data_IF_196484754317
#
_entry.id   IF_196484754317
#
_cell.length_a   1.000
_cell.length_b   1.000
_cell.length_c   1.000
_cell.angle_alpha   90.00
_cell.angle_beta   90.00
_cell.angle_gamma   90.00
#
_symmetry.space_group_name_H-M   'P 1'
#
loop_
_entity.id
_entity.type
_entity.pdbx_description
1 polymer ?
#
# COMPACT_ATOMS: atom_id res chain seq x y z
N UNK A 1 -29.30 3.45 -7.02
CA UNK A 1 -28.08 3.27 -8.17
C UNK A 1 -28.13 4.44 -8.89
N UNK A 2 -27.17 5.78 -8.73
CA UNK A 2 -27.19 6.61 -9.16
C UNK A 2 -26.35 5.77 -10.47
N UNK A 3 -26.36 6.42 -11.96
CA UNK A 3 -25.76 6.30 -13.10
C UNK A 3 -25.08 7.57 -12.99
N UNK A 4 -24.14 7.70 -13.16
CA UNK A 4 -22.84 8.82 -13.57
C UNK A 4 -23.22 8.51 -15.28
N UNK A 5 -22.96 9.45 -15.73
CA UNK A 5 -23.26 9.90 -17.34
C UNK A 5 -22.81 10.86 -17.60
N UNK A 6 -21.65 10.68 -18.41
CA UNK A 6 -20.44 11.46 -19.10
C UNK A 6 -21.19 13.05 -19.60
N UNK A 7 -21.64 13.88 -19.07
CA UNK A 7 -21.77 15.48 -20.23
C UNK A 7 -20.64 16.18 -20.37
N UNK A 8 -20.23 16.64 -22.11
CA UNK A 8 -19.85 17.33 -22.55
C UNK A 8 -19.39 18.58 -22.51
N UNK A 9 -20.23 19.15 -21.96
CA UNK A 9 -20.31 20.43 -21.59
C UNK A 9 -20.37 20.84 -20.30
N UNK A 10 -19.90 19.71 -19.18
CA UNK A 10 -20.13 19.96 -17.97
C UNK A 10 -19.10 19.59 -17.59
N UNK A 11 -18.54 18.20 -17.84
CA UNK A 11 -17.28 17.09 -17.58
C UNK A 11 -15.98 17.78 -18.35
N UNK A 12 -14.87 17.20 -17.55
CA UNK A 12 -13.29 18.04 -18.06
C UNK A 12 -13.25 17.17 -18.56
N UNK A 13 -12.43 16.80 -19.62
CA UNK A 13 -11.81 15.60 -20.41
C UNK A 13 -10.19 15.46 -19.77
N UNK A 14 -10.66 14.60 -19.56
CA UNK A 14 -9.33 13.96 -18.71
C UNK A 14 -7.92 14.10 -19.33
N UNK A 15 -7.06 13.97 -18.44
CA UNK A 15 -6.53 13.04 -17.26
C UNK A 15 -7.06 13.95 -15.82
N UNK A 16 -7.95 12.97 -14.86
CA UNK A 16 -8.65 12.72 -13.41
C UNK A 16 -7.46 12.65 -13.11
N UNK A 17 -6.62 13.64 -12.17
CA UNK A 17 -6.17 13.26 -11.13
C UNK A 17 -7.02 12.93 -9.91
N UNK A 18 -6.01 11.34 -9.63
CA UNK A 18 -6.38 10.27 -8.62
C UNK A 18 -6.07 11.11 -7.23
N UNK A 19 -4.40 11.73 -7.23
CA UNK A 19 -4.02 12.54 -5.89
C UNK A 19 -3.58 13.79 -6.12
N UNK A 20 -3.71 13.91 -4.85
CA UNK A 20 -2.97 15.78 -4.88
C UNK A 20 -2.62 16.04 -3.83
N UNK A 21 -1.45 16.49 -4.06
CA UNK A 21 -0.09 17.42 -2.55
C UNK A 21 -0.26 19.05 -2.66
N UNK A 22 -0.98 19.40 -1.50
CA UNK A 22 -1.01 20.78 -0.78
C UNK A 22 -0.18 21.28 0.11
N UNK A 23 0.69 22.09 0.40
CA UNK A 23 2.20 22.49 0.57
C UNK A 23 1.03 23.96 1.58
N UNK A 24 0.94 23.60 2.86
CA UNK A 24 0.49 25.07 3.94
C UNK A 24 1.57 25.32 4.83
N UNK A 25 2.08 26.85 4.69
CA UNK A 25 2.59 27.26 5.31
C UNK A 25 1.21 27.93 6.58
N UNK A 26 1.57 27.33 7.80
CA UNK A 26 0.77 27.73 8.38
C UNK A 26 1.44 29.52 9.06
N UNK A 27 -0.07 30.42 9.00
CA UNK A 27 0.50 31.59 9.56
C UNK A 27 -0.44 31.74 10.57
N UNK A 28 0.65 31.63 11.20
CA UNK A 28 -0.10 31.59 12.77
C UNK A 28 -0.05 30.32 13.50
N UNK A 29 0.83 29.70 14.66
CA UNK A 29 0.95 28.96 15.12
C UNK A 29 2.08 28.10 15.74
N UNK A 30 2.78 29.48 16.87
CA UNK A 30 3.59 28.79 17.67
C UNK A 30 2.48 28.21 18.79
N UNK A 31 3.26 26.32 18.50
CA UNK A 31 2.70 25.32 19.29
C UNK A 31 4.10 25.27 19.69
N UNK A 32 3.82 25.92 20.84
CA UNK A 32 4.69 25.23 22.23
C UNK A 32 5.09 23.91 22.04
N UNK A 33 6.14 23.81 21.74
CA UNK A 33 6.60 22.19 22.15
C UNK A 33 7.01 22.15 23.11
N UNK A 34 6.92 20.66 24.42
CA UNK A 34 6.82 20.35 25.52
C UNK A 34 8.10 21.23 26.13
N UNK A 35 7.86 21.93 27.32
CA UNK A 35 8.77 22.21 28.35
C UNK A 35 9.77 21.21 28.73
N UNK A 36 11.10 21.45 28.46
CA UNK A 36 12.43 20.37 29.15
C UNK A 36 13.46 21.71 29.34
N UNK A 37 13.47 22.36 30.33
CA UNK A 37 14.55 22.98 30.91
C UNK A 37 14.81 22.19 32.11
N UNK A 38 15.96 22.78 32.48
CA UNK A 38 17.45 22.85 31.74
C UNK A 38 18.44 22.28 32.46
N UNK A 39 19.53 21.92 31.70
CA UNK A 39 21.59 21.87 32.87
C UNK A 39 22.31 23.00 31.60
N UNK A 40 22.26 23.73 32.32
CA UNK A 40 23.41 24.79 33.06
C UNK A 40 24.57 25.11 31.68
N UNK A 41 24.25 26.18 30.92
CA UNK A 41 25.59 27.67 31.84
C UNK A 41 26.99 27.24 30.82
N UNK A 42 27.40 27.41 29.37
CA UNK A 42 28.73 28.99 29.94
C UNK A 42 28.14 30.15 28.72
N UNK A 43 28.76 31.10 29.30
CA UNK A 43 28.65 32.70 28.53
C UNK A 43 28.95 33.15 27.65
N UNK A 44 28.62 33.96 27.07
CA UNK A 44 28.86 35.53 26.27
C UNK A 44 29.68 35.04 24.78
N UNK A 45 28.39 35.53 23.98
CA UNK A 45 28.76 36.54 23.11
C UNK A 45 27.58 37.22 22.45
N UNK A 46 27.66 38.92 22.45
CA UNK A 46 26.63 39.43 21.52
C UNK A 46 26.81 39.42 20.04
N UNK A 47 26.39 38.57 19.13
CA UNK A 47 26.07 39.25 17.95
C UNK A 47 24.17 39.20 17.67
N UNK A 48 23.61 40.28 17.36
CA UNK A 48 22.77 40.09 16.59
C UNK A 48 22.16 40.10 15.70
N UNK A 49 22.25 38.11 15.35
CA UNK A 49 21.72 37.76 13.85
C UNK A 49 20.23 37.15 13.86
N UNK A 50 19.67 37.87 13.24
CA UNK A 50 18.17 37.48 13.66
C UNK A 50 17.97 35.98 12.89
N UNK A 51 17.99 35.03 13.57
CA UNK A 51 17.84 33.99 12.91
C UNK A 51 16.23 33.72 12.37
N UNK A 52 16.57 33.13 10.81
CA UNK A 52 15.39 32.61 9.93
C UNK A 52 14.39 32.41 11.05
N UNK A 53 13.25 32.38 11.20
CA UNK A 53 12.59 31.59 11.76
C UNK A 53 12.38 30.58 11.42
N UNK A 54 12.70 29.20 11.36
CA UNK A 54 12.12 28.38 10.41
C UNK A 54 10.69 27.81 10.15
N UNK A 55 10.25 28.37 9.20
CA UNK A 55 8.58 28.18 8.58
C UNK A 55 8.82 26.63 8.55
N UNK A 56 7.86 26.23 9.21
CA UNK A 56 7.38 25.01 9.42
C UNK A 56 6.53 24.54 7.85
N UNK A 57 7.11 23.91 7.12
CA UNK A 57 6.12 23.70 6.27
C UNK A 57 5.24 22.78 6.34
N UNK A 58 4.30 22.34 5.92
CA UNK A 58 3.35 20.94 6.25
C UNK A 58 2.22 21.02 4.96
N UNK A 59 2.46 19.15 4.89
CA UNK A 59 2.04 18.82 3.65
C UNK A 59 0.38 18.24 3.53
N UNK A 60 -0.14 18.36 2.99
CA UNK A 60 -1.47 17.57 2.68
C UNK A 60 -1.50 16.81 2.01
N UNK A 61 -1.44 15.47 2.05
CA UNK A 61 -2.22 14.42 0.46
C UNK A 61 -3.37 14.02 0.61
N UNK A 62 -3.73 14.10 -0.47
CA UNK A 62 -5.13 13.35 -1.06
C UNK A 62 -5.59 12.37 -1.77
N UNK A 63 -5.79 11.05 -1.67
CA UNK A 63 -5.86 10.13 -2.64
C UNK A 63 -7.53 9.71 -2.81
N UNK A 64 -7.89 9.89 -4.22
CA UNK A 64 -9.11 9.43 -4.25
C UNK A 64 -9.66 7.83 -4.30
N UNK A 65 -8.81 7.00 -3.90
CA UNK A 65 -9.54 5.58 -3.46
C UNK A 65 -8.02 4.69 -1.94
N UNK A 66 -8.75 4.31 -1.57
CA UNK A 66 -8.05 3.38 -0.27
C UNK A 66 -7.55 2.38 -0.99
N UNK A 67 -7.89 1.33 -1.67
CA UNK A 67 -8.13 -0.04 -1.85
C UNK A 67 -6.49 -0.03 -2.46
N UNK A 68 -5.69 0.44 -2.81
CA UNK A 68 -4.29 0.40 -2.85
C UNK A 68 -3.41 -0.01 -1.34
N UNK A 69 -3.86 1.20 -0.58
CA UNK A 69 -3.55 0.84 1.02
C UNK A 69 -4.07 -0.67 1.76
N UNK A 70 -4.97 -1.31 1.41
CA UNK A 70 -5.50 -2.61 1.58
C UNK A 70 -4.63 -3.65 1.34
N UNK A 71 -5.01 -4.86 2.10
CA UNK A 71 -4.08 -6.02 2.42
C UNK A 71 -4.29 -7.04 1.01
N UNK A 72 -5.35 -6.41 0.08
CA UNK A 72 -5.30 -7.34 -1.28
C UNK A 72 -4.83 -6.45 -2.37
N UNK A 73 -4.78 -5.37 -2.10
CA UNK A 73 -3.54 -4.79 -2.81
C UNK A 73 -2.57 -4.58 -2.86
N UNK A 74 -2.63 -4.70 -1.55
CA UNK A 74 -0.81 -3.84 -0.86
C UNK A 74 0.63 -4.48 -1.35
N UNK A 75 0.61 -5.57 -1.94
CA UNK A 75 1.80 -6.11 -2.41
C UNK A 75 1.29 -6.20 -3.98
N UNK A 76 0.24 -6.22 -4.03
CA UNK A 76 0.49 -5.52 -5.76
C UNK A 76 1.04 -4.00 -6.57
N UNK A 77 1.59 -4.60 -7.46
CA UNK A 77 1.77 -3.40 -8.59
C UNK A 77 2.47 -2.24 -7.74
N UNK A 78 3.45 -2.16 -6.84
CA UNK A 78 4.27 -1.41 -6.47
C UNK A 78 3.14 -0.02 -5.39
N UNK A 79 2.27 -1.05 -4.98
CA UNK A 79 1.14 -0.06 -3.90
C UNK A 79 1.36 -0.14 -2.62
N UNK A 80 2.23 -0.67 -2.34
CA UNK A 80 2.98 -0.86 -0.76
C UNK A 80 3.82 0.68 -0.70
N UNK A 81 4.67 0.57 -1.61
CA UNK A 81 5.60 1.33 -2.01
C UNK A 81 5.55 2.72 -2.09
N UNK A 82 4.57 2.66 -2.93
CA UNK A 82 3.89 3.94 -3.24
C UNK A 82 3.32 4.72 -1.96
N UNK A 83 2.58 3.72 -0.65
CA UNK A 83 1.94 4.14 0.49
C UNK A 83 2.91 4.98 1.53
N UNK A 84 3.91 3.52 1.23
CA UNK A 84 5.14 4.03 2.85
C UNK A 84 5.51 5.36 1.87
N UNK A 85 6.11 5.15 0.65
CA UNK A 85 7.25 6.76 0.15
C UNK A 85 5.69 8.23 0.43
N UNK A 86 4.83 7.80 0.45
CA UNK A 86 3.58 9.18 1.12
C UNK A 86 3.82 9.13 2.30
N UNK A 87 4.26 8.12 3.20
CA UNK A 87 4.37 8.14 4.56
C UNK A 87 5.42 8.81 5.41
N UNK A 88 6.62 8.53 4.37
CA UNK A 88 8.22 8.77 4.93
C UNK A 88 7.97 10.42 4.03
N UNK A 89 7.23 10.77 3.09
CA UNK A 89 7.13 12.17 2.35
C UNK A 89 6.54 12.93 3.62
N UNK A 90 5.70 12.80 4.02
CA UNK A 90 4.47 13.23 5.47
C UNK A 90 5.15 13.51 6.79
N UNK A 91 6.32 12.80 7.17
CA UNK A 91 7.00 12.52 7.91
C UNK A 91 8.14 13.29 8.05
N UNK A 92 8.29 14.08 6.97
CA UNK A 92 9.75 15.13 6.73
C UNK A 92 10.98 13.98 6.82
N UNK A 93 10.77 12.79 7.00
CA UNK A 93 12.12 11.96 6.33
C UNK A 93 12.30 11.35 4.97
N UNK A 94 12.40 12.89 4.27
CA UNK A 94 12.83 12.86 3.23
C UNK A 94 14.25 11.81 2.53
N UNK A 95 15.29 11.57 3.64
CA UNK A 95 16.13 10.77 3.72
C UNK A 95 16.10 9.26 3.41
N UNK A 96 14.40 8.87 3.73
CA UNK A 96 14.31 7.23 3.50
C UNK A 96 13.09 7.67 2.50
N UNK A 97 13.00 8.45 1.28
CA UNK A 97 12.95 8.18 -0.22
C UNK A 97 13.36 7.53 -0.46
N UNK A 98 14.07 6.29 -0.27
CA UNK A 98 14.71 5.33 -1.20
C UNK A 98 13.82 4.43 -2.24
N UNK A 99 14.20 5.15 -3.56
CA UNK A 99 14.30 4.12 -4.74
C UNK A 99 14.81 3.01 -4.62
N UNK A 100 14.03 1.91 -4.15
CA UNK A 100 14.01 0.94 -3.79
C UNK A 100 14.40 0.07 -5.20
N UNK A 101 15.55 -0.45 -5.39
CA UNK A 101 15.64 -1.17 -6.73
C UNK A 101 14.66 -2.06 -7.18
N UNK A 102 13.66 -1.99 -8.39
CA UNK A 102 12.65 -2.96 -8.42
C UNK A 102 13.13 -4.62 -7.81
N UNK A 103 12.95 -5.06 -6.58
CA UNK A 103 12.67 -6.56 -6.95
C UNK A 103 12.14 -7.12 -7.63
N UNK A 104 12.09 -8.13 -8.32
CA UNK A 104 11.20 -8.77 -9.18
C UNK A 104 10.05 -9.58 -7.69
N UNK A 105 9.45 -9.10 -6.66
CA UNK A 105 8.68 -8.95 -5.89
C UNK A 105 7.95 -9.98 -6.67
N UNK A 106 7.61 -11.45 -6.19
CA UNK A 106 7.17 -12.51 -7.17
C UNK A 106 5.45 -12.31 -7.66
N UNK A 107 5.60 -12.33 -8.32
CA UNK A 107 4.26 -12.07 -9.20
C UNK A 107 3.17 -12.68 -8.62
N UNK A 108 1.90 -11.99 -8.00
CA UNK A 108 0.94 -12.66 -7.18
C UNK A 108 0.07 -13.60 -7.97
N UNK A 109 -0.11 -14.79 -7.70
CA UNK A 109 -0.94 -15.86 -9.04
C UNK A 109 -2.59 -15.07 -8.52
N UNK A 110 -2.86 -14.46 -9.36
CA UNK A 110 -3.98 -13.92 -10.11
C UNK A 110 -4.83 -15.04 -10.62
N UNK A 111 -5.62 -16.21 -9.77
CA UNK A 111 -6.11 -16.90 -9.95
C UNK A 111 -7.81 -16.72 -10.12
N UNK A 112 -8.02 -16.82 -11.64
CA UNK A 112 -9.51 -16.73 -11.98
C UNK A 112 -10.51 -17.32 -11.02
N UNK A 113 -11.39 -16.91 -10.48
CA UNK A 113 -12.63 -17.60 -9.91
C UNK A 113 -12.82 -19.24 -10.56
N UNK A 114 -12.73 -19.59 -11.71
CA UNK A 114 -12.51 -20.83 -12.34
C UNK A 114 -11.96 -21.13 -12.17
N UNK A 115 -10.45 -20.89 -12.09
CA UNK A 115 -8.86 -21.75 -12.32
C UNK A 115 -9.34 -22.10 -11.06
N UNK A 116 -9.43 -21.35 -9.30
CA UNK A 116 -9.71 -21.76 -7.99
C UNK A 116 -10.21 -22.30 -8.07
N UNK A 117 -11.40 -22.55 -8.44
CA UNK A 117 -12.57 -23.83 -8.21
C UNK A 117 -12.12 -25.04 -9.10
N UNK A 118 -11.54 -25.18 -10.20
CA UNK A 118 -10.82 -26.16 -10.71
C UNK A 118 -9.69 -26.64 -10.07
N UNK A 119 -9.16 -26.03 -9.29
CA UNK A 119 -7.69 -26.20 -8.43
C UNK A 119 -8.30 -26.82 -7.51
N UNK A 120 -9.03 -26.44 -7.14
CA UNK A 120 -10.16 -27.40 -5.53
C UNK A 120 -10.54 -28.58 -6.06
N UNK A 121 -11.43 -28.60 -6.93
CA UNK A 121 -11.85 -30.11 -7.23
C UNK A 121 -10.95 -31.01 -7.29
N UNK A 122 -10.18 -30.54 -8.44
CA UNK A 122 -8.73 -31.68 -8.62
C UNK A 122 -7.95 -31.48 -7.64
N UNK A 123 -7.92 -31.49 -6.75
CA UNK A 123 -6.73 -31.50 -5.47
C UNK A 123 -7.89 -32.17 -4.55
N UNK A 124 -8.78 -31.80 -3.83
CA UNK A 124 -9.49 -32.27 -3.13
C UNK A 124 -10.15 -33.54 -3.50
N UNK A 125 -10.84 -33.38 -5.05
CA UNK A 125 -11.81 -34.48 -5.14
C UNK A 125 -11.15 -35.78 -5.89
N UNK A 126 -10.62 -35.16 -6.62
CA UNK A 126 -10.21 -35.68 -8.46
C UNK A 126 -8.98 -36.97 -7.67
N UNK A 127 -7.81 -36.28 -7.25
CA UNK A 127 -7.14 -37.34 -6.52
C UNK A 127 -7.36 -38.21 -5.55
N UNK A 128 -8.46 -38.03 -4.15
CA UNK A 128 -8.60 -39.07 -3.36
C UNK A 128 -9.20 -40.15 -4.02
N UNK A 129 -10.67 -39.64 -5.21
CA UNK A 129 -11.29 -40.51 -6.11
C UNK A 129 -10.52 -41.45 -7.09
N UNK A 130 -9.38 -40.81 -7.51
CA UNK A 130 -8.40 -42.14 -7.67
C UNK A 130 -7.62 -42.59 -7.28
N UNK A 131 -7.35 -42.58 -6.11
CA UNK A 131 -6.98 -43.68 -5.35
C UNK A 131 -7.68 -44.91 -4.78
N UNK A 132 -8.91 -44.24 -4.58
CA UNK A 132 -9.98 -45.36 -4.34
C UNK A 132 -10.15 -46.38 -5.60
N UNK A 133 -10.49 -45.42 -6.62
CA UNK A 133 -10.72 -46.48 -7.94
C UNK A 133 -9.53 -46.97 -8.34
N UNK A 134 -8.22 -47.00 -7.79
CA UNK A 134 -7.02 -47.98 -8.35
C UNK A 134 -7.19 -48.87 -7.08
N UNK A 135 -7.47 -48.43 -5.55
CA UNK A 135 -7.52 -49.38 -4.53
C UNK A 135 -8.64 -50.44 -4.94
N UNK A 136 -9.41 -50.56 -5.34
CA UNK A 136 -10.96 -50.58 -5.08
C UNK A 136 -10.65 -51.99 -6.92
N UNK A 137 -9.56 -51.22 -7.96
CA UNK A 137 -9.40 -52.44 -8.70
C UNK A 137 -8.37 -53.32 -8.37
N UNK A 138 -7.50 -53.09 -7.64
CA UNK A 138 -6.49 -54.41 -7.27
C UNK A 138 -7.16 -55.00 -6.15
N UNK A 139 -8.26 -54.37 -5.33
CA UNK A 139 -8.95 -55.43 -4.61
C UNK A 139 -9.94 -56.27 -5.59
N UNK A 140 -10.54 -56.25 -6.42
CA UNK A 140 -11.32 -56.73 -7.17
C UNK A 140 -10.57 -57.82 -7.81
N UNK A 141 -9.17 -57.62 -8.62
CA UNK A 141 -7.86 -58.31 -9.33
C UNK A 141 -7.21 -59.59 -8.34
N UNK A 142 -7.14 -59.02 -6.88
CA UNK A 142 -6.98 -59.94 -5.97
C UNK A 142 -7.67 -60.94 -5.37
N UNK A 143 -8.97 -60.53 -5.50
CA UNK A 143 -9.86 -61.21 -5.17
C UNK A 143 -10.43 -62.03 -6.16
N UNK A 144 -10.21 -61.92 -7.40
CA UNK A 144 -10.56 -63.09 -8.27
C UNK A 144 -9.31 -63.98 -8.87
N UNK A 145 -8.08 -63.75 -8.46
CA UNK A 145 -7.19 -64.62 -7.92
C UNK A 145 -7.04 -65.46 -7.00
N UNK A 146 -8.31 -65.80 -6.34
CA UNK A 146 -8.31 -66.50 -4.99
C UNK A 146 -9.23 -67.75 -5.25
#
# INVERSE_FOLDING_TARGET
QGQAGYDEKTDLPGPVPIAAIAEITPKGGEQKGPTTEPTAAVEADKETQAAPTPTRKSYLLVCGNSAFADNTHFNLSGNGDLFLNMVNFLAEEESLIAIERRDTKGQPLVLTLDQERLLFWTSLVLVPCLILVIGAAVYRVRRSQR
#
